data_IF_820428230021
#
_entry.id   IF_820428230021
#
_cell.length_a   1.000
_cell.length_b   1.000
_cell.length_c   1.000
_cell.angle_alpha   90.00
_cell.angle_beta   90.00
_cell.angle_gamma   90.00
#
_symmetry.space_group_name_H-M   'P 1'
#
loop_
_entity.id
_entity.type
_entity.pdbx_description
1 polymer ?
#
# COMPACT_ATOMS: atom_id res chain seq x y z
N UNK A 1 -0.87 -13.60 15.21
CA UNK A 1 -0.62 -12.61 14.32
C UNK A 1 -1.19 -13.30 12.74
N UNK A 2 -1.62 -12.25 11.93
CA UNK A 2 -2.44 -12.34 10.97
C UNK A 2 -1.59 -12.54 9.85
N UNK A 3 -1.63 -13.90 9.05
CA UNK A 3 -0.97 -14.15 8.15
C UNK A 3 -0.94 -12.98 6.96
N UNK A 4 -1.65 -11.79 6.52
CA UNK A 4 -1.06 -10.87 5.81
C UNK A 4 -0.73 -10.10 6.58
N UNK A 5 -0.79 -9.46 7.98
CA UNK A 5 0.64 -8.91 8.55
C UNK A 5 2.39 -9.20 8.56
N UNK A 6 2.29 -10.46 8.59
CA UNK A 6 3.42 -11.47 8.11
C UNK A 6 3.87 -11.30 7.19
N UNK A 7 3.22 -11.37 6.23
CA UNK A 7 3.72 -11.13 4.48
C UNK A 7 3.88 -9.66 4.09
N UNK A 8 3.13 -8.69 4.70
CA UNK A 8 3.74 -7.18 5.26
C UNK A 8 4.98 -6.89 5.71
N UNK A 9 5.38 -7.67 7.01
CA UNK A 9 6.49 -7.16 7.27
C UNK A 9 7.60 -8.44 6.80
N UNK A 10 7.14 -8.98 5.98
CA UNK A 10 8.37 -9.95 4.99
C UNK A 10 8.90 -9.18 4.00
N UNK A 11 7.76 -8.50 3.15
CA UNK A 11 7.69 -8.71 2.03
C UNK A 11 7.53 -7.12 1.39
N UNK A 12 7.30 -6.23 2.57
CA UNK A 12 6.76 -4.82 1.88
C UNK A 12 7.09 -4.21 2.96
N UNK A 13 7.76 -4.14 4.19
CA UNK A 13 8.65 -3.67 4.77
C UNK A 13 10.15 -4.12 5.04
N UNK A 14 10.52 -5.02 4.21
CA UNK A 14 11.72 -5.11 4.12
C UNK A 14 12.78 -4.10 4.36
N UNK A 15 13.65 -3.25 5.85
CA UNK A 15 13.99 -2.53 5.62
C UNK A 15 15.19 -1.83 4.47
N UNK A 16 15.67 -2.69 3.69
CA UNK A 16 16.29 -2.39 2.44
C UNK A 16 16.00 -1.83 1.40
N UNK A 17 14.51 -1.85 1.02
CA UNK A 17 13.60 -1.74 0.40
C UNK A 17 12.77 -0.51 0.45
N UNK A 18 12.22 -0.43 1.63
CA UNK A 18 11.39 0.38 1.99
C UNK A 18 11.80 2.03 1.69
N UNK A 19 13.42 2.29 1.27
CA UNK A 19 13.54 3.74 1.32
C UNK A 19 13.26 3.78 -0.03
N UNK A 20 13.69 2.96 -1.10
CA UNK A 20 13.10 2.55 -2.29
C UNK A 20 11.63 2.75 -2.88
N UNK A 21 11.00 2.28 -1.83
CA UNK A 21 9.46 1.86 -1.96
C UNK A 21 8.95 3.43 -1.28
N UNK A 22 9.18 3.87 -0.45
CA UNK A 22 8.80 5.44 -0.06
C UNK A 22 9.10 6.03 -1.18
N UNK A 23 10.27 6.34 -1.42
CA UNK A 23 10.61 7.37 -2.71
C UNK A 23 9.84 6.96 -3.76
N UNK A 24 9.58 5.98 -4.43
CA UNK A 24 8.55 5.44 -5.58
C UNK A 24 6.78 5.73 -4.73
N UNK A 25 6.74 5.55 -3.54
CA UNK A 25 5.40 6.07 -3.25
C UNK A 25 4.94 6.94 -3.44
N UNK A 26 6.11 8.37 -3.41
CA UNK A 26 6.46 9.52 -3.13
C UNK A 26 6.12 10.03 -4.39
N UNK A 27 6.80 9.85 -5.35
CA UNK A 27 6.80 10.17 -7.06
C UNK A 27 5.35 10.04 -7.03
N UNK A 28 4.97 9.13 -6.77
CA UNK A 28 3.48 8.71 -7.51
C UNK A 28 2.57 9.48 -6.89
N UNK A 29 2.86 9.98 -5.67
CA UNK A 29 1.95 10.44 -5.09
C UNK A 29 1.45 12.16 -4.86
N UNK A 30 2.68 12.35 -4.89
CA UNK A 30 3.69 14.05 -5.24
C UNK A 30 4.44 13.84 -6.52
N UNK A 31 4.15 13.76 -7.56
CA UNK A 31 5.20 14.18 -8.56
C UNK A 31 5.54 15.76 -8.93
N UNK A 32 6.95 15.23 -8.52
CA UNK A 32 7.59 16.88 -8.29
C UNK A 32 7.49 17.27 -6.86
N UNK A 33 7.29 16.64 -5.53
CA UNK A 33 7.09 16.89 -4.45
C UNK A 33 6.28 18.29 -4.23
N UNK A 34 5.17 18.68 -5.15
CA UNK A 34 4.51 20.16 -4.98
C UNK A 34 3.08 19.02 -4.67
N UNK A 35 2.92 19.74 -3.22
CA UNK A 35 1.72 19.56 -2.55
C UNK A 35 0.90 20.35 -3.32
N UNK A 36 -0.27 19.92 -3.48
CA UNK A 36 -1.55 20.64 -4.25
C UNK A 36 -1.15 21.44 -5.01
N UNK A 37 -0.44 21.62 -6.25
CA UNK A 37 -0.37 22.43 -7.36
C UNK A 37 -0.91 21.40 -8.59
N UNK A 38 -0.62 20.53 -8.58
CA UNK A 38 -1.84 19.42 -9.58
C UNK A 38 -2.91 18.75 -9.20
N UNK A 39 -4.13 18.74 -9.68
CA UNK A 39 -5.29 18.21 -9.13
C UNK A 39 -4.91 16.75 -8.42
N UNK A 40 -5.54 16.11 -7.81
CA UNK A 40 -5.25 14.84 -7.68
C UNK A 40 -4.95 14.01 -8.84
N UNK A 41 -4.40 13.68 -9.17
CA UNK A 41 -4.45 12.13 -9.75
C UNK A 41 -4.71 10.92 -9.66
N UNK A 42 -5.12 10.69 -8.48
CA UNK A 42 -6.07 9.83 -7.77
C UNK A 42 -7.15 10.72 -7.77
N UNK A 43 -8.16 10.29 -8.95
CA UNK A 43 -9.26 10.75 -8.89
C UNK A 43 -10.14 9.08 -8.93
N UNK A 44 -11.51 8.99 -8.07
CA UNK A 44 -11.99 7.60 -8.26
C UNK A 44 -12.78 7.45 -9.37
N UNK A 45 -12.57 6.24 -9.92
CA UNK A 45 -13.14 6.21 -11.37
C UNK A 45 -14.81 6.65 -10.63
N UNK A 46 -15.18 6.92 -12.13
CA UNK A 46 -16.70 7.77 -12.24
C UNK A 46 -17.49 6.58 -12.33
N UNK A 47 -17.21 5.87 -13.29
CA UNK A 47 -18.03 4.41 -13.41
C UNK A 47 -17.32 3.36 -13.53
N UNK A 48 -17.79 1.95 -13.67
CA UNK A 48 -17.25 0.53 -13.97
C UNK A 48 -16.25 0.32 -14.91
N UNK A 49 -16.63 1.11 -15.61
CA UNK A 49 -15.67 0.80 -17.06
C UNK A 49 -14.11 1.40 -17.09
N UNK A 50 -14.38 2.87 -16.48
CA UNK A 50 -12.88 3.51 -15.64
C UNK A 50 -12.54 2.78 -14.71
N UNK A 51 -13.25 2.20 -13.75
CA UNK A 51 -12.64 1.12 -12.62
C UNK A 51 -11.48 0.28 -13.44
N UNK A 52 -12.43 -0.77 -14.53
CA UNK A 52 -12.22 -1.87 -14.92
C UNK A 52 -10.82 -1.86 -15.73
N UNK A 53 -10.68 -0.41 -16.48
CA UNK A 53 -9.54 0.34 -17.05
C UNK A 53 -8.44 0.29 -16.29
N UNK A 54 -8.94 0.90 -15.11
CA UNK A 54 -7.73 0.82 -13.76
C UNK A 54 -6.98 -0.08 -13.53
N UNK A 55 -8.15 -1.46 -13.52
CA UNK A 55 -7.60 -2.41 -12.57
C UNK A 55 -6.88 -3.33 -13.55
N UNK A 56 -7.05 -3.18 -14.94
CA UNK A 56 -6.20 -3.81 -15.86
C UNK A 56 -4.77 -3.34 -16.26
N UNK A 57 -4.81 -1.76 -16.02
CA UNK A 57 -3.36 -0.68 -15.73
C UNK A 57 -2.66 -1.20 -14.52
N UNK A 58 -3.55 -1.49 -13.50
CA UNK A 58 -2.50 -1.74 -12.39
C UNK A 58 -2.22 -2.94 -12.42
N UNK A 59 -2.65 -3.78 -12.85
CA UNK A 59 -2.32 -5.31 -13.17
C UNK A 59 -0.99 -5.83 -13.93
N UNK A 60 -0.75 -4.87 -15.21
CA UNK A 60 -0.34 -4.94 -15.94
C UNK A 60 1.14 -4.61 -15.34
N UNK A 61 0.57 -3.43 -14.24
CA UNK A 61 2.04 -2.74 -13.58
C UNK A 61 2.48 -3.63 -12.48
N UNK A 62 1.83 -4.53 -12.03
CA UNK A 62 1.86 -5.12 -10.95
C UNK A 62 2.89 -6.56 -11.32
N UNK A 63 2.56 -6.94 -13.09
CA UNK A 63 3.10 -8.07 -13.70
C UNK A 63 4.55 -7.09 -14.12
N UNK A 64 4.54 -6.22 -14.52
CA UNK A 64 5.93 -5.62 -14.85
C UNK A 64 6.68 -5.59 -13.87
N UNK A 65 6.63 -5.11 -12.58
CA UNK A 65 7.55 -5.14 -11.17
C UNK A 65 8.10 -6.98 -10.70
N UNK A 66 7.28 -8.06 -11.16
CA UNK A 66 7.74 -8.92 -10.91
C UNK A 66 8.11 -9.73 -12.22
N UNK A 67 7.78 -10.01 -13.24
CA UNK A 67 8.31 -9.87 -14.33
C UNK A 67 9.31 -9.49 -15.33
N UNK A 68 10.36 -9.96 -15.93
CA UNK A 68 11.76 -9.87 -16.51
C UNK A 68 11.15 -9.14 -18.48
N UNK A 69 10.10 -8.34 -18.09
CA UNK A 69 9.47 -7.71 -19.18
C UNK A 69 8.53 -8.53 -20.50
N UNK A 70 8.59 -9.97 -19.64
CA UNK A 70 7.28 -10.59 -20.66
C UNK A 70 6.18 -9.78 -21.08
N UNK A 71 5.22 -10.38 -21.81
CA UNK A 71 4.02 -9.55 -21.76
C UNK A 71 2.76 -10.51 -21.41
N UNK A 72 2.12 -10.18 -20.34
CA UNK A 72 1.35 -11.11 -19.18
C UNK A 72 0.70 -11.78 -20.29
N UNK A 73 -0.04 -13.09 -19.76
CA UNK A 73 -1.17 -13.47 -20.73
C UNK A 73 -2.59 -13.67 -19.75
N UNK A 74 -3.81 -13.50 -20.53
CA UNK A 74 -4.84 -12.93 -20.11
C UNK A 74 -5.35 -13.87 -18.71
N UNK A 75 -5.16 -14.54 -19.10
CA UNK A 75 -5.17 -15.58 -18.28
C UNK A 75 -4.37 -15.00 -16.52
N UNK A 76 -3.09 -14.53 -16.31
CA UNK A 76 -2.11 -14.37 -15.52
C UNK A 76 -2.92 -12.75 -15.22
N UNK A 77 -3.93 -11.93 -16.10
CA UNK A 77 -3.94 -10.27 -16.15
C UNK A 77 -5.19 -10.96 -15.38
N UNK A 78 -6.02 -11.30 -15.70
CA UNK A 78 -7.57 -11.96 -15.19
C UNK A 78 -7.04 -12.27 -13.26
N UNK A 79 -5.52 -13.74 -13.45
CA UNK A 79 -6.28 -13.77 -12.19
C UNK A 79 -5.13 -12.47 -10.83
N UNK A 80 -4.28 -11.35 -11.41
CA UNK A 80 -4.30 -10.30 -10.71
C UNK A 80 -5.32 -9.40 -10.40
N UNK A 81 -6.65 -9.23 -11.45
CA UNK A 81 -7.55 -8.36 -11.54
C UNK A 81 -8.61 -9.03 -10.36
N UNK A 82 -8.64 -10.61 -10.33
CA UNK A 82 -9.79 -11.26 -9.52
C UNK A 82 -8.96 -11.62 -8.62
N UNK A 83 -8.37 -12.05 -8.27
CA UNK A 83 -7.37 -12.62 -6.99
C UNK A 83 -6.82 -11.26 -6.38
N UNK A 84 -6.27 -10.92 -6.36
CA UNK A 84 -5.30 -9.42 -5.98
C UNK A 84 -6.02 -8.40 -5.99
N UNK A 85 -6.30 -7.82 -7.03
CA UNK A 85 -7.00 -6.66 -7.20
C UNK A 85 -8.37 -6.30 -6.31
N UNK A 86 -9.13 -7.17 -6.66
CA UNK A 86 -10.77 -7.30 -6.08
C UNK A 86 -10.45 -7.33 -4.49
N UNK A 87 -9.47 -7.35 -3.71
CA UNK A 87 -9.69 -7.43 -2.40
C UNK A 87 -9.45 -5.95 -1.74
N UNK A 88 -9.58 -5.20 -2.64
CA UNK A 88 -9.06 -3.52 -2.51
C UNK A 88 -10.65 -2.82 -2.94
N UNK A 89 -11.66 -3.75 -3.34
CA UNK A 89 -13.12 -3.55 -3.24
C UNK A 89 -13.69 -3.58 -1.71
N UNK A 90 -13.17 -4.29 -0.93
CA UNK A 90 -13.73 -4.63 0.60
C UNK A 90 -13.04 -3.79 1.22
N UNK A 91 -14.37 -2.94 1.50
CA UNK A 91 -13.87 -1.34 2.87
C UNK A 91 -13.20 -1.86 4.26
N UNK A 92 -13.44 -3.15 4.58
CA UNK A 92 -13.14 -3.44 6.05
C UNK A 92 -11.49 -4.24 5.66
N UNK A 93 -11.12 -4.85 4.34
CA UNK A 93 -9.74 -4.84 4.13
C UNK A 93 -9.13 -3.54 4.16
N UNK A 94 -9.52 -3.02 3.21
CA UNK A 94 -8.91 -0.80 3.33
C UNK A 94 -8.86 -0.55 4.51
N UNK A 95 -9.77 -0.45 5.77
CA UNK A 95 -9.26 -0.28 6.98
C UNK A 95 -8.23 -0.25 7.23
N UNK A 96 -8.24 -1.63 7.11
CA UNK A 96 -7.05 -2.75 8.43
C UNK A 96 -5.63 -2.60 7.49
N UNK A 97 -5.47 -2.24 6.10
CA UNK A 97 -4.57 -1.77 5.38
C UNK A 97 -4.28 -0.89 5.88
N UNK A 98 -4.81 0.44 5.88
CA UNK A 98 -4.26 1.69 6.61
C UNK A 98 -4.01 1.95 8.02
N UNK A 99 -4.74 1.18 9.15
CA UNK A 99 -4.28 1.08 10.34
C UNK A 99 -3.15 0.61 10.49
N UNK A 100 -2.94 -0.82 9.13
CA UNK A 100 -1.36 -1.48 9.27
C UNK A 100 -0.50 -0.92 8.81
N UNK A 101 -0.35 0.17 8.01
CA UNK A 101 0.40 0.81 7.32
C UNK A 101 0.82 1.96 7.90
N UNK A 102 -0.65 2.74 8.91
CA UNK A 102 0.02 3.88 9.92
C UNK A 102 0.62 3.01 11.33
N UNK A 103 0.25 2.36 11.64
CA UNK A 103 1.24 1.54 12.47
C UNK A 103 2.47 1.35 12.46
N UNK A 104 2.97 0.61 10.56
CA UNK A 104 4.62 0.34 10.72
C UNK A 104 4.67 1.56 10.62
N UNK A 105 4.52 2.92 10.34
CA UNK A 105 4.95 4.02 10.24
C UNK A 105 5.43 4.55 11.20
N UNK A 106 4.08 4.38 12.50
CA UNK A 106 4.64 4.97 13.92
C UNK A 106 5.74 4.17 14.41
N UNK A 107 5.30 2.69 14.57
CA UNK A 107 6.33 2.10 15.30
C UNK A 107 8.34 2.47 14.21
N UNK A 108 8.20 2.52 13.21
CA UNK A 108 9.57 3.26 12.69
C UNK A 108 10.43 3.95 13.36
N UNK A 109 8.96 5.32 13.54
CA UNK A 109 9.19 6.52 14.14
C UNK A 109 9.76 6.95 15.51
N UNK A 110 8.78 6.23 16.06
CA UNK A 110 8.68 5.99 17.45
C UNK A 110 8.45 4.58 18.13
N UNK A 111 10.13 3.81 18.13
CA UNK A 111 9.57 2.53 18.42
C UNK A 111 9.22 2.23 19.89
N UNK A 112 9.05 3.25 20.87
CA UNK A 112 9.03 2.77 21.93
C UNK A 112 7.10 2.43 22.07
N UNK A 113 6.29 2.59 20.87
CA UNK A 113 4.95 2.25 20.90
C UNK A 113 4.74 0.83 20.46
N UNK A 114 5.69 0.29 20.30
CA UNK A 114 5.52 -1.21 19.78
C UNK A 114 5.99 -1.93 21.38
N UNK A 115 6.43 -1.61 22.29
CA UNK A 115 6.76 -1.92 23.50
C UNK A 115 6.34 -2.17 24.53
N UNK A 116 5.61 -0.25 24.58
CA UNK A 116 4.52 0.05 25.60
C UNK A 116 3.23 0.42 25.50
N UNK A 117 2.88 0.51 24.02
CA UNK A 117 1.42 0.96 24.03
C UNK A 117 1.54 2.64 23.75
N UNK A 118 0.34 2.92 23.11
CA UNK A 118 0.05 4.31 23.59
C UNK A 118 -0.42 4.60 24.65
N UNK A 119 -0.97 3.74 25.32
CA UNK A 119 -2.08 3.99 26.96
C UNK A 119 -0.52 3.93 27.75
N UNK A 120 0.30 2.93 27.65
CA UNK A 120 1.40 2.70 28.93
C UNK A 120 2.43 4.09 28.74
N UNK A 121 2.83 4.72 27.21
CA UNK A 121 3.53 6.00 27.37
C UNK A 121 2.66 7.10 27.89
N UNK A 122 1.55 6.96 27.63
CA UNK A 122 0.98 8.16 28.84
C UNK A 122 0.74 8.25 30.13
N UNK A 123 0.72 7.20 30.75
CA UNK A 123 0.59 6.30 31.97
C UNK A 123 2.08 7.03 32.79
N UNK A 124 3.16 6.87 31.90
CA UNK A 124 4.76 7.48 32.65
C UNK A 124 4.58 8.97 32.45
N UNK A 125 4.16 9.28 31.16
CA UNK A 125 3.92 10.72 31.08
C UNK A 125 3.27 11.64 32.27
N UNK A 126 2.33 11.02 32.63
CA UNK A 126 1.92 11.41 33.85
C UNK A 126 1.68 11.39 35.23
N UNK A 127 2.50 10.88 35.52
CA UNK A 127 3.06 10.18 36.37
C UNK A 127 4.63 11.37 36.81
#
# INVERSE_FOLDING_TARGET
MNLFSHYIHKYALEPALLPNLLRSIRGAIFPGNKFGATPPTLVAPANEEELASLKRRTAEAVYAVWSDKKKPSEAVLAEIEGGLLNVFDDAYCNKHLLYGILEAIFVRLVPELAETGVLGLWEERLS
#
